data_IF_909928099229
#
_entry.id   IF_909928099229
#
_cell.length_a   1.000
_cell.length_b   1.000
_cell.length_c   1.000
_cell.angle_alpha   90.00
_cell.angle_beta   90.00
_cell.angle_gamma   90.00
#
_symmetry.space_group_name_H-M   'P 1'
#
loop_
_entity.id
_entity.type
_entity.pdbx_description
1 polymer ?
#
# COMPACT_ATOMS: atom_id res chain seq x y z
N UNK A 1 18.64 -84.40 -5.72
CA UNK A 1 18.75 -83.13 -5.10
C UNK A 1 19.48 -82.21 -6.16
N UNK A 2 18.82 -81.48 -6.58
CA UNK A 2 19.19 -79.97 -7.22
C UNK A 2 18.22 -78.69 -6.41
N UNK A 3 18.97 -78.08 -5.74
CA UNK A 3 18.76 -76.80 -4.95
C UNK A 3 18.09 -75.49 -5.90
N UNK A 4 17.05 -75.31 -6.47
CA UNK A 4 17.33 -73.88 -6.70
C UNK A 4 17.43 -72.94 -5.80
N UNK A 5 18.45 -71.84 -5.93
CA UNK A 5 18.57 -70.63 -5.26
C UNK A 5 17.86 -69.28 -6.08
N UNK A 6 16.82 -69.03 -5.26
CA UNK A 6 16.15 -67.97 -5.65
C UNK A 6 17.21 -66.63 -5.06
N UNK A 7 17.90 -65.84 -6.19
CA UNK A 7 17.98 -64.50 -5.95
C UNK A 7 17.00 -63.21 -5.75
N UNK A 8 16.90 -63.15 -4.88
CA UNK A 8 15.52 -61.60 -4.18
C UNK A 8 16.91 -60.26 -4.76
N UNK A 9 16.23 -59.48 -5.61
CA UNK A 9 16.76 -58.15 -6.21
C UNK A 9 16.16 -57.37 -5.42
N UNK A 10 16.86 -56.86 -4.67
CA UNK A 10 16.88 -55.94 -3.67
C UNK A 10 16.74 -53.70 -4.31
N UNK A 11 15.39 -53.65 -4.67
CA UNK A 11 15.49 -52.16 -5.59
C UNK A 11 15.67 -51.36 -4.55
N UNK A 12 16.44 -50.26 -4.16
CA UNK A 12 17.12 -49.42 -3.56
C UNK A 12 16.53 -48.39 -4.27
N UNK A 13 15.30 -47.74 -3.50
CA UNK A 13 14.60 -46.54 -4.01
C UNK A 13 15.71 -45.13 -3.21
N UNK A 14 16.43 -44.40 -4.00
CA UNK A 14 17.24 -43.20 -3.70
C UNK A 14 15.65 -41.97 -3.57
N UNK A 15 15.58 -42.12 -2.53
CA UNK A 15 14.57 -40.58 -2.43
C UNK A 15 15.35 -39.24 -2.35
N UNK A 16 15.36 -38.82 -3.21
CA UNK A 16 15.94 -37.43 -3.62
C UNK A 16 14.96 -36.05 -2.97
N UNK A 17 15.35 -36.13 -1.04
CA UNK A 17 14.65 -34.92 -0.68
C UNK A 17 15.27 -33.48 -0.99
N UNK A 18 14.79 -33.25 -1.93
CA UNK A 18 14.50 -32.02 -2.21
C UNK A 18 14.15 -30.91 -1.40
N UNK A 19 15.04 -30.19 -0.84
CA UNK A 19 15.00 -29.14 0.35
C UNK A 19 14.21 -28.14 -0.55
N UNK A 20 12.96 -27.37 -0.06
CA UNK A 20 11.95 -26.39 -0.16
C UNK A 20 13.00 -25.16 -0.49
N UNK A 21 13.53 -24.91 -1.51
CA UNK A 21 14.36 -23.42 -2.55
C UNK A 21 13.00 -22.47 -1.59
N UNK A 22 13.30 -22.03 -0.90
CA UNK A 22 12.28 -20.90 -0.80
C UNK A 22 12.78 -19.37 -1.39
N UNK A 23 11.65 -19.69 -2.11
CA UNK A 23 12.07 -18.40 -3.55
C UNK A 23 10.89 -17.08 -2.32
N UNK A 24 11.50 -16.52 -2.09
CA UNK A 24 10.91 -15.29 -1.11
C UNK A 24 10.09 -14.41 -2.17
N UNK A 25 8.77 -14.50 -1.61
CA UNK A 25 7.36 -14.09 -2.50
C UNK A 25 7.94 -12.22 -2.97
N UNK A 26 9.01 -12.30 -3.33
CA UNK A 26 9.06 -10.67 -4.16
C UNK A 26 8.22 -10.55 -5.35
N UNK A 27 8.03 -9.07 -5.34
CA UNK A 27 7.83 -8.03 -6.89
C UNK A 27 6.20 -8.17 -7.27
N UNK A 28 5.64 -8.78 -8.01
CA UNK A 28 4.34 -9.38 -8.52
C UNK A 28 3.35 -8.85 -7.96
N UNK A 29 2.87 -10.21 -6.63
CA UNK A 29 1.90 -9.96 -5.60
C UNK A 29 1.13 -9.22 -4.65
N UNK A 30 2.17 -7.88 -3.89
CA UNK A 30 2.29 -6.82 -3.08
C UNK A 30 1.89 -5.69 -3.41
N UNK A 31 2.37 -5.05 -4.95
CA UNK A 31 2.55 -4.21 -5.45
C UNK A 31 0.71 -3.23 -5.13
N UNK A 32 -0.23 -4.32 -5.31
CA UNK A 32 -1.60 -3.69 -5.77
C UNK A 32 -2.29 -3.34 -4.18
N UNK A 33 -1.86 -4.03 -3.00
CA UNK A 33 -1.88 -3.81 -1.63
C UNK A 33 -1.49 -2.19 -1.48
N UNK A 34 -0.47 -1.47 -2.47
CA UNK A 34 0.18 -0.06 -1.92
C UNK A 34 -1.16 0.75 -2.13
N UNK A 35 -2.49 0.22 -2.93
CA UNK A 35 -3.57 1.05 -3.43
C UNK A 35 -4.80 0.85 -2.64
N UNK A 36 -4.85 -0.61 -2.42
CA UNK A 36 -5.84 -0.98 -1.36
C UNK A 36 -6.60 0.12 -0.64
N UNK A 37 -6.30 0.65 0.10
CA UNK A 37 -6.70 1.74 0.99
C UNK A 37 -7.22 2.90 0.19
N UNK A 38 -6.48 3.06 -0.20
CA UNK A 38 -6.82 4.28 -1.27
C UNK A 38 -7.69 3.97 -2.40
N UNK A 39 -8.01 3.21 -3.27
CA UNK A 39 -9.14 2.45 -3.57
C UNK A 39 -10.57 2.38 -2.86
N UNK A 40 -10.41 2.10 -1.83
CA UNK A 40 -11.55 1.71 -0.92
C UNK A 40 -11.80 3.42 -0.34
N UNK A 41 -10.82 4.18 -0.01
CA UNK A 41 -11.22 5.15 0.22
C UNK A 41 -11.77 6.37 -1.08
N UNK A 42 -11.36 5.93 -2.20
CA UNK A 42 -11.92 6.70 -3.32
C UNK A 42 -13.45 6.11 -3.97
N UNK A 43 -13.20 5.09 -3.39
CA UNK A 43 -14.81 4.65 -3.54
C UNK A 43 -15.56 4.76 -2.40
N UNK A 44 -15.55 5.07 -1.22
CA UNK A 44 -16.41 6.27 0.05
C UNK A 44 -16.38 7.72 -0.10
N UNK A 45 -15.59 8.16 -1.37
CA UNK A 45 -15.68 9.38 -1.45
C UNK A 45 -16.69 9.47 -2.51
N UNK A 46 -17.12 8.56 -3.22
CA UNK A 46 -17.76 8.45 -4.27
C UNK A 46 -17.68 8.68 -5.58
N UNK A 47 -15.97 7.91 -6.08
CA UNK A 47 -14.94 8.16 -7.53
C UNK A 47 -15.70 6.94 -8.29
N UNK A 48 -16.42 5.79 -7.35
CA UNK A 48 -16.71 4.51 -8.13
C UNK A 48 -16.54 3.88 -9.38
N UNK A 49 -16.45 4.26 -10.69
CA UNK A 49 -15.66 3.73 -11.68
C UNK A 49 -14.41 4.28 -12.01
N UNK A 50 -14.19 5.25 -11.57
CA UNK A 50 -12.44 5.83 -11.66
C UNK A 50 -11.89 5.44 -10.51
N UNK A 51 -12.24 5.00 -9.23
CA UNK A 51 -10.89 4.19 -8.36
C UNK A 51 -10.33 2.99 -9.23
N UNK A 52 -10.91 2.16 -9.18
CA UNK A 52 -9.78 1.27 -10.02
C UNK A 52 -8.84 1.48 -10.82
N UNK A 53 -9.23 1.62 -11.86
CA UNK A 53 -8.56 2.15 -13.06
C UNK A 53 -7.22 2.63 -12.66
N UNK A 54 -7.42 3.77 -12.29
CA UNK A 54 -6.29 4.71 -11.24
C UNK A 54 -5.64 3.98 -10.52
N UNK A 55 -6.51 3.47 -9.35
CA UNK A 55 -5.36 2.37 -8.49
C UNK A 55 -4.43 1.44 -9.32
N UNK A 56 -4.75 0.84 -10.37
CA UNK A 56 -4.35 -0.30 -11.50
C UNK A 56 -3.11 0.79 -11.55
N UNK A 57 -3.49 2.09 -12.66
CA UNK A 57 -2.09 2.84 -13.49
C UNK A 57 -1.08 3.57 -12.31
N UNK A 58 -1.86 3.42 -10.84
CA UNK A 58 -0.70 3.91 -9.92
C UNK A 58 0.30 2.45 -9.57
N UNK A 59 -0.38 1.45 -8.95
CA UNK A 59 0.70 0.52 -8.74
C UNK A 59 1.66 -0.24 -9.66
N UNK A 60 0.78 0.15 -10.76
CA UNK A 60 1.76 -0.89 -12.02
C UNK A 60 3.23 0.14 -11.80
N UNK A 61 3.20 1.60 -11.66
CA UNK A 61 4.32 2.25 -11.77
C UNK A 61 5.37 1.74 -10.52
N UNK A 62 5.26 1.05 -9.83
CA UNK A 62 5.91 0.36 -8.74
C UNK A 62 6.80 -0.90 -9.27
N UNK A 63 6.93 -1.38 -10.43
CA UNK A 63 7.33 -2.38 -11.08
C UNK A 63 8.48 -1.65 -11.60
N UNK A 64 9.48 -2.73 -12.17
CA UNK A 64 11.05 -2.54 -12.08
C UNK A 64 11.07 -1.60 -13.45
N UNK A 65 10.34 -1.54 -14.60
CA UNK A 65 10.25 -1.13 -15.90
C UNK A 65 9.85 0.24 -15.80
N UNK A 66 9.20 0.63 -15.09
CA UNK A 66 8.39 2.36 -14.88
C UNK A 66 9.31 3.15 -15.00
N UNK A 67 9.62 4.61 -15.51
CA UNK A 67 10.14 5.54 -15.89
C UNK A 67 10.30 6.40 -13.76
N UNK A 68 11.57 7.01 -14.08
CA UNK A 68 11.94 7.79 -12.54
C UNK A 68 10.55 8.34 -12.34
N UNK A 69 9.72 8.80 -12.73
CA UNK A 69 8.42 9.89 -12.65
C UNK A 69 7.45 9.33 -12.56
N UNK A 70 7.14 8.38 -13.56
CA UNK A 70 6.16 7.59 -13.61
C UNK A 70 4.98 7.86 -12.07
N UNK A 71 5.71 7.39 -11.05
CA UNK A 71 5.17 6.84 -9.69
C UNK A 71 4.34 8.53 -9.16
N UNK A 72 5.75 9.25 -9.41
CA UNK A 72 4.86 10.57 -8.93
C UNK A 72 3.73 11.27 -9.96
N UNK A 73 4.20 10.96 -11.34
CA UNK A 73 2.33 11.47 -12.13
C UNK A 73 1.55 10.74 -12.35
N UNK A 74 1.32 9.43 -11.31
CA UNK A 74 0.20 8.50 -11.11
C UNK A 74 -0.19 9.08 -9.83
N UNK A 75 0.41 9.13 -8.68
CA UNK A 75 0.24 9.91 -7.74
C UNK A 75 -0.77 11.28 -7.93
N UNK A 76 0.19 12.21 -8.67
CA UNK A 76 -0.26 13.39 -9.58
C UNK A 76 -1.97 13.30 -9.49
N UNK A 77 -2.29 12.08 -10.71
CA UNK A 77 -3.45 11.44 -10.54
C UNK A 77 -4.38 11.34 -9.86
N UNK A 78 -3.97 10.53 -9.02
CA UNK A 78 -4.80 10.41 -7.74
C UNK A 78 -5.51 11.53 -6.53
N UNK A 79 -4.49 12.52 -6.49
CA UNK A 79 -4.72 13.80 -5.74
C UNK A 79 -5.62 14.59 -6.88
N UNK A 80 -5.44 14.25 -7.98
CA UNK A 80 -6.56 15.33 -8.67
C UNK A 80 -7.89 14.55 -9.10
N UNK A 81 -8.02 13.26 -8.68
CA UNK A 81 -9.31 12.73 -8.27
C UNK A 81 -9.98 12.89 -7.26
N UNK A 82 -9.12 12.92 -5.78
CA UNK A 82 -9.13 13.39 -4.60
C UNK A 82 -9.85 14.63 -4.91
N UNK A 83 -9.69 15.94 -5.41
CA UNK A 83 -9.99 17.24 -5.40
C UNK A 83 -11.12 17.14 -6.07
N UNK A 84 -11.44 16.56 -6.99
CA UNK A 84 -12.92 16.40 -8.01
C UNK A 84 -13.67 15.62 -6.36
N UNK A 85 -13.44 14.90 -6.33
CA UNK A 85 -14.32 13.89 -4.38
C UNK A 85 -13.76 14.95 -3.64
N UNK A 86 -14.34 16.70 -3.53
CA UNK A 86 -14.19 17.47 -2.27
C UNK A 86 -12.82 17.52 -1.71
N UNK A 87 -11.80 16.84 -1.97
CA UNK A 87 -10.97 16.96 -1.30
C UNK A 87 -10.78 15.96 -0.02
N UNK A 88 -10.94 14.72 -0.33
CA UNK A 88 -11.09 13.23 0.82
C UNK A 88 -9.88 13.27 1.19
N UNK A 89 -9.74 13.55 2.29
CA UNK A 89 -8.40 13.52 3.44
C UNK A 89 -8.05 11.95 3.12
N UNK A 90 -8.61 11.04 3.10
CA UNK A 90 -8.13 9.78 3.27
C UNK A 90 -6.95 9.37 1.77
N UNK A 91 -8.01 10.37 0.82
CA UNK A 91 -7.30 9.23 -0.25
C UNK A 91 -6.19 10.16 -1.01
N UNK A 92 -6.14 12.02 0.01
CA UNK A 92 -5.05 12.46 -0.16
C UNK A 92 -4.00 11.41 0.74
N UNK A 93 -3.95 11.45 2.05
CA UNK A 93 -3.18 10.44 2.77
C UNK A 93 -2.39 9.21 2.60
N UNK A 94 -3.70 8.51 1.66
CA UNK A 94 -2.89 7.08 1.08
C UNK A 94 -2.41 7.20 -0.24
N UNK A 95 -2.96 8.50 -0.99
CA UNK A 95 -1.85 8.65 -2.30
C UNK A 95 -0.38 9.46 -1.71
N UNK A 96 -0.40 10.44 -0.65
CA UNK A 96 0.90 10.44 -0.05
C UNK A 96 1.55 9.96 0.62
N UNK A 97 1.35 8.38 0.85
CA UNK A 97 1.84 7.09 1.74
C UNK A 97 2.31 6.05 0.14
N UNK A 98 1.63 6.42 -0.78
CA UNK A 98 1.77 5.90 -2.28
C UNK A 98 2.96 6.45 -3.27
N UNK A 99 3.17 8.15 -3.12
CA UNK A 99 3.96 8.59 -3.52
C UNK A 99 5.40 8.00 -2.99
N UNK A 100 5.43 7.37 -1.52
CA UNK A 100 6.75 7.24 -0.83
C UNK A 100 6.95 5.60 -0.78
N UNK A 101 5.81 4.51 -1.34
CA UNK A 101 6.05 3.36 -1.71
C UNK A 101 7.39 2.83 -2.24
N UNK A 102 8.52 1.90 -1.89
CA UNK A 102 9.23 1.67 -2.65
C UNK A 102 9.36 0.64 -3.63
N UNK A 103 9.94 1.14 -4.91
CA UNK A 103 9.57 0.85 -6.14
C UNK A 103 10.53 -0.12 -6.08
N UNK A 104 10.02 -2.00 -6.83
CA UNK A 104 10.41 -3.03 -7.23
C UNK A 104 12.34 -2.71 -8.05
N UNK A 105 13.00 -3.09 -7.11
CA UNK A 105 14.11 -3.55 -7.93
C UNK A 105 15.04 -5.33 -7.58
N UNK A 106 15.02 -5.72 -9.10
CA UNK A 106 15.35 -7.01 -9.63
C UNK A 106 16.67 -6.81 -9.58
N UNK A 107 17.71 -6.20 -9.98
CA UNK A 107 19.04 -6.07 -10.08
C UNK A 107 19.55 -5.41 -8.86
N UNK A 108 18.91 -5.69 -6.88
CA UNK A 108 19.02 -5.19 -6.29
C UNK A 108 20.00 -3.44 -6.37
N UNK A 109 19.71 -2.38 -7.19
CA UNK A 109 20.02 -1.49 -7.20
C UNK A 109 19.31 -0.11 -6.81
N UNK A 110 19.34 0.31 -6.15
CA UNK A 110 18.49 1.48 -5.37
C UNK A 110 18.01 2.14 -7.26
N UNK A 111 16.61 2.30 -7.03
CA UNK A 111 15.74 2.96 -7.95
C UNK A 111 15.88 4.98 -7.96
N UNK A 112 16.17 5.55 -9.17
CA UNK A 112 16.32 6.59 -9.14
C UNK A 112 14.71 7.45 -9.07
N UNK A 113 15.31 8.59 -7.71
CA UNK A 113 14.02 9.35 -7.69
C UNK A 113 13.70 9.99 -8.79
N UNK A 114 12.28 10.37 -9.03
CA UNK A 114 12.01 11.86 -9.95
C UNK A 114 12.83 13.07 -9.68
N UNK A 115 13.10 13.50 -10.85
CA UNK A 115 13.96 14.81 -10.59
C UNK A 115 13.09 15.75 -11.59
N UNK A 116 11.81 16.14 -11.10
CA UNK A 116 10.25 16.77 -12.24
C UNK A 116 9.76 17.14 -10.44
N UNK A 117 9.19 18.48 -10.45
CA UNK A 117 8.27 19.11 -9.31
C UNK A 117 6.85 18.34 -9.71
N UNK A 118 5.87 17.92 -8.48
CA UNK A 118 4.46 17.31 -8.93
C UNK A 118 3.78 18.34 -9.54
N UNK A 119 2.88 18.21 -9.94
CA UNK A 119 1.82 18.73 -9.74
C UNK A 119 1.09 19.48 -9.29
N UNK A 120 0.71 18.21 -8.07
CA UNK A 120 -0.23 18.51 -6.58
C UNK A 120 0.72 18.89 -6.05
N UNK A 121 0.42 19.96 -5.03
CA UNK A 121 1.00 20.68 -3.75
C UNK A 121 0.91 19.42 -2.49
N UNK A 122 0.50 18.98 -2.10
CA UNK A 122 0.14 17.57 -1.57
C UNK A 122 1.50 16.62 -1.47
N UNK A 123 2.02 16.68 -3.01
CA UNK A 123 3.52 15.88 -2.93
C UNK A 123 4.31 16.13 -2.91
N UNK A 124 4.37 17.91 -2.59
CA UNK A 124 6.08 18.64 -2.44
C UNK A 124 6.99 17.92 -1.45
N UNK A 125 8.24 17.56 -1.79
CA UNK A 125 9.03 17.41 -1.44
C UNK A 125 8.91 15.58 -0.84
N UNK A 126 8.08 15.20 -1.44
CA UNK A 126 8.02 13.54 -1.49
C UNK A 126 8.61 12.62 -2.61
N UNK A 127 9.09 11.16 -1.93
CA UNK A 127 10.06 10.68 -3.39
C UNK A 127 9.89 9.15 -2.77
N UNK A 128 10.37 8.71 -3.80
CA UNK A 128 9.90 6.62 -2.69
C UNK A 128 10.93 6.68 -1.67
N UNK A 129 10.49 5.61 -0.46
CA UNK A 129 11.57 4.71 0.23
C UNK A 129 12.64 4.06 -0.67
N UNK A 130 13.67 2.96 0.15
CA UNK A 130 14.26 2.28 -0.73
C UNK A 130 13.63 1.16 -0.35
N UNK A 131 14.14 -0.14 -1.18
CA UNK A 131 14.07 -2.01 -0.27
C UNK A 131 14.99 -1.81 0.22
N UNK A 132 15.00 -2.36 1.72
CA UNK A 132 16.69 -2.91 2.39
C UNK A 132 17.17 -3.37 1.14
N UNK A 133 17.01 -4.44 0.55
CA UNK A 133 17.96 -5.43 -0.17
C UNK A 133 18.28 -4.75 -1.36
N UNK A 134 17.75 -3.70 -1.54
CA UNK A 134 18.69 -2.37 -2.77
C UNK A 134 20.28 -1.95 -1.98
N UNK A 135 20.88 -1.84 -3.20
CA UNK A 135 22.53 -1.23 -3.11
C UNK A 135 22.12 0.21 -2.87
N UNK A 136 22.03 0.66 -1.45
CA UNK A 136 21.94 1.66 -1.69
C UNK A 136 23.16 3.17 -1.74
N UNK A 137 24.27 2.14 -2.36
CA UNK A 137 25.21 3.19 -2.70
C UNK A 137 25.06 3.50 -4.43
N UNK A 138 24.47 2.66 -5.18
CA UNK A 138 24.48 2.17 -6.29
C UNK A 138 23.26 1.82 -7.15
N UNK A 139 22.85 2.68 -8.06
CA UNK A 139 21.32 3.26 -8.51
C UNK A 139 21.32 2.41 -9.50
N UNK A 140 20.04 2.37 -10.60
CA UNK A 140 19.60 1.65 -11.91
C UNK A 140 20.15 2.11 -12.86
N UNK A 141 21.08 1.48 -13.47
CA UNK A 141 21.69 2.27 -14.53
C UNK A 141 23.42 2.58 -13.96
N UNK A 142 23.74 1.92 -12.99
CA UNK A 142 25.09 1.60 -12.21
C UNK A 142 25.73 3.27 -12.07
N UNK A 143 24.33 4.42 -11.56
CA UNK A 143 24.87 6.08 -10.97
C UNK A 143 25.07 5.44 -9.90
N UNK A 144 26.34 5.94 -9.38
CA UNK A 144 27.04 6.35 -7.82
C UNK A 144 25.83 7.38 -7.03
N UNK A 145 26.13 7.29 -5.59
CA UNK A 145 25.21 8.42 -5.36
C UNK A 145 26.15 9.16 -5.31
N UNK A 146 25.31 10.76 -5.27
CA UNK A 146 26.05 12.08 -6.33
C UNK A 146 25.39 12.30 -7.39
N UNK A 147 25.56 11.46 -8.56
CA UNK A 147 25.20 11.43 -9.44
C UNK A 147 23.67 11.41 -10.00
N UNK A 148 23.01 12.08 -11.17
CA UNK A 148 21.67 12.35 -11.44
C UNK A 148 21.00 11.39 -10.87
N UNK A 149 19.80 11.80 -10.40
CA UNK A 149 18.44 10.70 -10.11
C UNK A 149 18.89 9.98 -8.70
N UNK A 150 20.03 10.34 -8.07
CA UNK A 150 20.03 9.78 -6.84
C UNK A 150 20.15 10.28 -5.61
N UNK A 151 19.72 11.86 -5.80
CA UNK A 151 19.44 12.18 -4.63
C UNK A 151 18.00 13.13 -5.23
N UNK A 152 16.78 13.28 -3.97
CA UNK A 152 15.51 13.26 -4.29
C UNK A 152 15.53 14.54 -4.92
N UNK A 153 14.53 15.41 -5.74
CA UNK A 153 14.25 16.35 -6.51
C UNK A 153 13.98 17.46 -5.16
N UNK A 154 14.68 18.66 -5.00
CA UNK A 154 14.73 19.41 -4.56
C UNK A 154 15.81 19.45 -3.21
N UNK A 155 16.09 18.47 -2.63
CA UNK A 155 17.32 18.06 -2.16
C UNK A 155 18.94 18.38 -3.07
N UNK A 156 19.70 18.57 -1.90
CA UNK A 156 20.92 18.88 -2.44
C UNK A 156 22.28 17.90 -1.70
N UNK A 157 21.80 16.62 -0.83
CA UNK A 157 22.24 15.90 -0.61
C UNK A 157 21.70 14.37 -0.29
N UNK A 158 22.39 13.43 -0.41
CA UNK A 158 22.02 12.23 -0.73
C UNK A 158 21.61 12.00 1.10
N UNK A 159 20.62 11.03 1.13
CA UNK A 159 19.90 10.29 2.12
C UNK A 159 20.47 10.39 3.35
N UNK A 160 20.55 10.96 4.47
CA UNK A 160 21.13 9.74 5.62
C UNK A 160 20.03 10.04 6.75
N UNK A 161 19.39 8.62 7.36
CA UNK A 161 19.73 7.58 6.75
C UNK A 161 19.76 7.36 5.21
N UNK A 162 20.13 6.28 4.74
CA UNK A 162 20.51 5.89 3.08
C UNK A 162 19.13 4.87 2.61
N UNK A 163 18.04 5.63 1.90
CA UNK A 163 16.97 4.95 1.27
C UNK A 163 15.62 5.20 1.91
N UNK A 164 15.76 5.96 3.49
CA UNK A 164 14.73 6.52 3.85
C UNK A 164 13.90 7.80 3.02
N UNK A 165 12.24 7.90 3.17
CA UNK A 165 11.85 8.97 2.91
C UNK A 165 10.65 9.63 3.98
N UNK A 166 9.94 10.35 3.36
CA UNK A 166 9.26 11.04 5.00
C UNK A 166 8.49 10.16 6.13
N UNK A 167 7.66 9.34 5.33
CA UNK A 167 6.87 8.43 5.76
C UNK A 167 7.40 6.84 6.37
N UNK A 168 9.00 7.20 6.24
CA UNK A 168 9.74 5.84 7.05
C UNK A 168 11.19 7.01 7.57
N UNK A 169 11.68 7.88 7.89
CA UNK A 169 13.10 8.73 8.10
C UNK A 169 13.78 7.52 8.54
N UNK A 170 13.66 6.36 9.34
CA UNK A 170 14.97 5.76 10.19
C UNK A 170 15.25 4.72 9.24
N UNK A 171 15.63 4.39 7.96
CA UNK A 171 16.07 3.87 6.99
C UNK A 171 15.06 3.40 5.57
N UNK A 172 15.60 2.22 5.04
CA UNK A 172 15.03 1.73 3.99
C UNK A 172 13.61 1.03 4.64
N UNK A 173 13.08 0.02 3.46
CA UNK A 173 11.74 -0.75 3.72
C UNK A 173 12.33 -2.29 3.98
N UNK A 174 11.58 -2.81 4.65
CA UNK A 174 11.68 -4.34 4.61
C UNK A 174 11.24 -4.86 3.37
N UNK A 175 12.14 -5.74 2.69
CA UNK A 175 11.64 -6.06 1.43
C UNK A 175 10.20 -7.49 1.64
N UNK A 176 9.62 -6.61 1.07
CA UNK A 176 7.91 -6.76 0.76
C UNK A 176 7.24 -6.43 1.10
N UNK A 177 6.90 -5.34 2.03
CA UNK A 177 6.80 -4.28 3.23
C UNK A 177 5.64 -3.78 2.23
N UNK A 178 4.57 -3.25 2.57
CA UNK A 178 3.89 -1.96 2.07
C UNK A 178 3.87 -0.70 3.02
N UNK A 179 4.51 0.65 2.79
CA UNK A 179 4.13 1.70 3.87
C UNK A 179 2.75 1.62 4.13
N UNK A 180 1.66 1.36 3.62
CA UNK A 180 0.36 1.26 4.10
C UNK A 180 -0.03 0.22 5.09
N UNK A 181 0.70 -0.92 5.73
CA UNK A 181 1.01 -1.71 6.65
C UNK A 181 2.11 -1.20 7.83
N UNK A 182 3.00 -0.36 7.63
CA UNK A 182 3.93 0.62 8.36
C UNK A 182 3.40 1.61 9.06
N UNK A 183 3.09 2.12 8.23
CA UNK A 183 2.52 3.83 8.85
C UNK A 183 1.24 4.42 7.82
N UNK A 184 0.36 5.04 9.29
CA UNK A 184 -0.72 5.98 8.18
C UNK A 184 -0.47 7.48 8.65
N UNK A 185 0.84 7.80 9.02
CA UNK A 185 1.41 9.07 8.67
C UNK A 185 2.28 9.46 7.63
N UNK A 186 2.09 9.86 6.52
CA UNK A 186 2.39 9.97 5.51
C UNK A 186 4.00 11.12 5.66
N UNK A 187 4.51 11.89 6.94
CA UNK A 187 5.27 12.60 7.04
C UNK A 187 5.36 13.75 6.70
N UNK A 188 4.44 14.16 5.84
CA UNK A 188 3.90 15.51 5.72
C UNK A 188 3.54 16.42 7.09
N UNK A 189 4.30 17.36 8.10
CA UNK A 189 3.92 17.12 8.98
C UNK A 189 2.81 18.68 8.64
N UNK A 190 1.67 18.79 8.91
CA UNK A 190 0.31 19.97 8.63
C UNK A 190 1.50 21.32 8.61
N UNK A 191 1.14 22.18 7.82
CA UNK A 191 2.11 23.58 7.59
C UNK A 191 2.08 24.43 9.13
N UNK A 192 2.98 24.31 9.66
CA UNK A 192 2.80 24.71 11.21
C UNK A 192 4.58 25.28 11.23
N UNK A 193 4.49 26.74 10.94
CA UNK A 193 5.66 27.46 10.43
C UNK A 193 6.76 27.09 11.56
N UNK A 194 7.33 26.93 11.11
CA UNK A 194 8.98 26.32 12.01
C UNK A 194 10.11 26.88 10.92
N UNK A 195 10.38 28.55 10.74
CA UNK A 195 11.38 28.86 10.30
C UNK A 195 12.65 28.95 11.39
N UNK A 196 13.24 27.84 11.68
CA UNK A 196 14.53 27.83 12.18
C UNK A 196 15.76 28.25 11.56
N UNK A 197 16.01 30.04 11.52
CA UNK A 197 16.64 30.59 10.46
C UNK A 197 18.23 30.73 11.75
N UNK A 198 19.10 30.00 10.89
CA UNK A 198 19.78 29.95 12.14
C UNK A 198 20.99 31.17 11.95
N UNK A 199 21.38 31.39 13.16
CA UNK A 199 22.32 32.80 13.29
C UNK A 199 23.47 32.68 12.05
N UNK A 200 24.09 33.79 11.98
CA UNK A 200 25.83 34.13 11.64
C UNK A 200 25.66 35.37 10.70
N UNK A 201 25.98 36.07 11.62
CA UNK A 201 27.44 37.27 11.92
C UNK A 201 27.31 38.25 10.97
N UNK A 202 27.24 39.27 11.27
CA UNK A 202 27.99 40.72 11.65
C UNK A 202 28.77 41.45 10.38
N UNK A 203 28.39 42.83 10.48
CA UNK A 203 29.37 43.82 10.56
C UNK A 203 27.93 45.08 10.89
N UNK A 204 29.08 46.52 10.87
CA UNK A 204 28.73 47.99 10.67
C UNK A 204 28.25 48.49 9.75
N UNK A 205 27.38 49.62 10.45
CA UNK A 205 26.80 50.83 9.31
C UNK A 205 26.03 51.76 9.77
N UNK A 206 26.30 52.93 10.51
CA UNK A 206 26.15 54.14 10.18
C UNK A 206 24.89 54.82 10.37
N UNK A 207 24.74 55.66 11.18
CA UNK A 207 24.39 56.91 11.75
C UNK A 207 22.94 57.51 11.02
N UNK A 208 22.13 58.19 11.92
CA UNK A 208 21.44 58.98 11.57
C UNK A 208 19.73 58.84 11.33
N UNK A 209 18.40 59.85 10.76
CA UNK A 209 18.38 61.23 11.88
C UNK A 209 17.12 61.65 11.65
N UNK A 210 16.79 62.28 12.95
CA UNK A 210 15.13 63.01 13.75
C UNK A 210 13.88 63.17 13.35
N UNK A 211 12.72 63.07 13.87
CA UNK A 211 11.30 63.69 13.53
C UNK A 211 10.89 62.50 14.76
N UNK A 212 10.19 63.33 15.87
CA UNK A 212 9.96 64.25 16.24
C UNK A 212 7.88 63.99 16.21
N UNK A 213 7.64 63.90 17.12
CA UNK A 213 6.31 64.82 18.16
C UNK A 213 6.09 64.41 19.01
N UNK A 214 4.87 65.25 20.11
CA UNK A 214 5.01 65.12 21.49
C UNK A 214 3.75 64.40 22.13
N UNK A 215 3.95 65.18 23.39
CA UNK A 215 2.62 64.30 24.34
C UNK A 215 2.89 63.60 25.22
N UNK A 216 3.52 64.26 26.80
CA UNK A 216 3.34 64.86 27.95
C UNK A 216 2.71 64.55 28.93
N UNK A 217 3.35 65.30 30.22
CA UNK A 217 2.91 64.60 31.71
C UNK A 217 2.39 63.57 32.09
N UNK A 218 3.08 62.82 33.21
CA UNK A 218 3.55 63.66 34.96
C UNK A 218 4.63 62.90 35.15
N UNK A 219 5.45 63.83 36.15
CA UNK A 219 5.94 63.20 37.09
C UNK A 219 5.53 64.19 38.96
N UNK A 220 5.46 63.53 39.93
CA UNK A 220 6.62 62.20 40.51
C UNK A 220 6.08 61.86 41.41
N UNK A 221 6.64 60.89 42.47
CA UNK A 221 6.38 60.15 43.20
C UNK A 221 7.08 58.62 44.49
N UNK A 222 8.48 59.43 44.69
CA UNK A 222 9.38 58.66 45.34
C UNK A 222 9.36 57.40 47.00
N UNK A 223 9.82 57.03 46.98
CA UNK A 223 10.63 56.50 47.94
C UNK A 223 10.00 55.24 49.37
N UNK A 224 10.55 53.99 49.15
CA UNK A 224 11.15 53.04 50.15
C UNK A 224 9.83 52.40 51.28
N UNK A 225 9.92 51.02 51.54
CA UNK A 225 11.32 50.37 52.29
C UNK A 225 11.07 48.80 52.11
N UNK A 226 11.93 48.21 51.69
CA UNK A 226 12.93 46.99 52.07
C UNK A 226 12.54 45.52 52.44
N UNK A 227 13.36 44.73 52.12
CA UNK A 227 13.24 43.80 52.59
C UNK A 227 12.67 42.46 53.34
N UNK A 228 13.31 41.07 52.45
CA UNK A 228 13.39 39.87 53.32
C UNK A 228 12.48 38.45 52.66
N UNK A 229 12.44 37.22 52.84
CA UNK A 229 13.51 36.94 52.93
C UNK A 229 13.39 35.17 52.43
N UNK A 230 14.43 35.10 51.86
CA UNK A 230 14.44 33.63 51.01
C UNK A 230 14.43 31.80 51.97
N UNK A 231 13.94 30.68 51.29
CA UNK A 231 14.18 29.41 51.95
C UNK A 231 13.50 28.88 52.42
N UNK A 232 12.98 27.51 52.74
CA UNK A 232 13.89 26.43 51.66
C UNK A 232 13.22 24.73 52.74
N UNK A 233 12.87 23.78 51.54
CA UNK A 233 13.20 22.28 52.21
C UNK A 233 12.45 21.98 53.86
N UNK A 234 12.26 20.91 53.69
CA UNK A 234 11.88 19.79 54.96
C UNK A 234 10.89 19.09 55.57
N UNK A 235 10.14 17.81 54.98
CA UNK A 235 10.53 16.49 55.16
C UNK A 235 10.36 15.66 56.71
N UNK A 236 10.09 14.58 56.71
CA UNK A 236 10.10 13.74 57.55
C UNK A 236 8.14 13.52 57.53
N UNK A 237 7.56 12.61 58.09
CA UNK A 237 7.87 10.93 58.11
C UNK A 237 6.87 9.96 58.43
N UNK A 238 7.52 8.75 58.97
CA UNK A 238 6.90 7.45 59.46
C UNK A 238 5.30 7.23 59.23
N UNK A 239 5.24 5.69 59.47
CA UNK A 239 4.50 4.45 59.01
C UNK A 239 3.78 4.11 59.85
N UNK A 240 2.65 3.21 59.62
CA UNK A 240 1.57 2.24 60.34
C UNK A 240 0.55 1.75 60.12
N UNK A 241 0.68 0.44 59.76
CA UNK A 241 -0.16 -0.41 59.33
C UNK A 241 -1.08 -1.17 60.62
N UNK A 242 -2.06 -1.62 60.79
CA UNK A 242 -2.29 -2.91 60.84
C UNK A 242 -4.22 -3.44 60.90
N UNK A 243 -4.51 -4.69 60.93
CA UNK A 243 -5.51 -5.04 59.76
C UNK A 243 -6.69 -5.24 60.58
N UNK A 244 -7.84 -6.56 60.31
CA UNK A 244 -8.32 -7.58 60.75
C UNK A 244 -9.59 -6.72 61.14
N UNK A 245 -11.06 -7.28 59.79
CA UNK A 245 -12.19 -8.52 60.10
C UNK A 245 -13.29 -7.44 60.83
N UNK A 246 -14.66 -7.79 60.83
CA UNK A 246 -15.70 -8.84 59.60
C UNK A 246 -16.82 -8.66 59.92
N UNK A 247 -17.99 -9.24 59.26
CA UNK A 247 -19.42 -9.43 59.09
C UNK A 247 -19.92 -8.49 58.82
N UNK A 248 -20.98 -9.06 58.11
CA UNK A 248 -22.13 -8.67 57.33
C UNK A 248 -23.25 -9.39 56.13
N UNK A 249 -23.92 -10.43 56.50
CA UNK A 249 -24.40 -11.28 56.51
C UNK A 249 -25.59 -10.34 56.20
N UNK A 250 -27.20 -11.06 55.25
CA UNK A 250 -26.95 -12.40 54.09
C UNK A 250 -28.16 -11.92 53.05
N UNK A 251 -28.70 -12.69 51.75
CA UNK A 251 -28.59 -14.22 52.17
C UNK A 251 -29.05 -14.87 50.63
N UNK A 252 -28.73 -15.81 50.29
CA UNK A 252 -29.59 -17.01 49.33
C UNK A 252 -30.37 -16.43 48.20
N UNK A 253 -29.69 -17.60 47.07
CA UNK A 253 -30.60 -18.65 46.42
C UNK A 253 -29.98 -19.50 45.40
N UNK A 254 -29.91 -20.28 45.37
CA UNK A 254 -29.50 -21.40 45.02
C UNK A 254 -29.75 -22.06 43.92
N UNK A 255 -29.21 -22.93 43.01
CA UNK A 255 -28.92 -23.75 41.94
C UNK A 255 -27.31 -24.07 41.40
N UNK A 256 -27.26 -25.11 41.97
CA UNK A 256 -27.15 -26.72 40.92
C UNK A 256 -26.79 -26.22 39.42
N UNK A 257 -26.02 -27.19 39.17
CA UNK A 257 -25.26 -28.69 39.28
C UNK A 257 -23.85 -28.88 38.49
N UNK A 258 -23.42 -29.96 39.00
CA UNK A 258 -21.83 -30.59 39.08
C UNK A 258 -21.39 -30.37 37.43
N UNK A 259 -19.97 -30.05 37.39
CA UNK A 259 -19.15 -30.92 36.88
C UNK A 259 -19.21 -31.74 35.51
N UNK A 260 -18.10 -31.81 34.75
CA UNK A 260 -16.75 -32.78 34.55
C UNK A 260 -15.42 -31.95 34.61
N UNK A 261 -14.70 -32.78 34.26
CA UNK A 261 -13.46 -32.65 33.68
C UNK A 261 -12.94 -33.04 32.58
N UNK A 262 -12.00 -32.83 31.60
CA UNK A 262 -11.45 -32.88 30.40
C UNK A 262 -10.04 -32.49 30.43
N UNK A 263 -8.87 -32.85 30.45
CA UNK A 263 -7.74 -32.38 30.06
C UNK A 263 -7.36 -32.88 28.36
N UNK A 264 -6.16 -32.00 28.47
CA UNK A 264 -4.74 -32.22 26.98
C UNK A 264 -4.63 -31.82 25.52
N UNK A 265 -3.79 -31.48 25.13
CA UNK A 265 -3.19 -31.74 23.89
C UNK A 265 -4.06 -31.08 22.53
N UNK A 266 -3.44 -29.75 22.18
CA UNK A 266 -2.41 -29.98 21.05
C UNK A 266 -2.65 -30.41 19.96
N UNK A 267 -3.42 -29.48 18.68
CA UNK A 267 -2.73 -30.08 17.86
C UNK A 267 -2.56 -29.56 16.55
N UNK A 268 -1.13 -29.51 15.89
CA UNK A 268 -0.17 -28.44 15.06
C UNK A 268 -1.25 -28.57 13.90
N UNK A 269 -1.73 -27.55 13.09
CA UNK A 269 -2.31 -27.56 12.00
C UNK A 269 -1.27 -26.95 10.82
N UNK A 270 -0.45 -27.77 9.95
CA UNK A 270 0.31 -27.36 9.19
C UNK A 270 -0.18 -27.00 7.75
N UNK A 271 -0.59 -25.68 7.47
CA UNK A 271 -0.53 -24.97 6.36
C UNK A 271 -0.74 -26.05 4.80
N UNK A 272 -2.42 -25.29 4.32
CA UNK A 272 -2.33 -25.80 2.95
C UNK A 272 -2.39 -24.18 2.45
N UNK A 273 -1.49 -23.94 1.80
CA UNK A 273 -1.60 -22.25 1.01
C UNK A 273 -0.86 -22.33 -0.08
N UNK A 274 -1.70 -23.35 -1.22
CA UNK A 274 -1.29 -22.78 -2.85
C UNK A 274 -1.70 -21.16 -2.96
N UNK A 275 -1.38 -20.60 -2.47
CA UNK A 275 -1.66 -19.06 -2.62
C UNK A 275 -0.67 -17.84 -3.08
N UNK A 276 -0.27 -17.82 -4.61
CA UNK A 276 0.86 -17.20 -5.58
C UNK A 276 0.40 -16.88 -6.86
N UNK A 277 -0.62 -17.79 -6.50
CA UNK A 277 -1.56 -17.24 -8.55
C UNK A 277 -2.79 -16.09 -8.01
N UNK A 278 -2.92 -16.62 -6.73
CA UNK A 278 -3.94 -16.02 -5.69
C UNK A 278 -4.48 -14.22 -5.63
N UNK A 279 -3.43 -13.32 -5.78
CA UNK A 279 -3.73 -12.08 -5.50
C UNK A 279 -4.70 -11.27 -6.38
N UNK A 280 -4.32 -11.43 -7.47
CA UNK A 280 -5.35 -11.24 -8.90
C UNK A 280 -5.81 -12.09 -9.61
N UNK A 281 -5.43 -13.44 -9.55
CA UNK A 281 -6.26 -13.95 -10.37
C UNK A 281 -7.92 -14.08 -9.51
N UNK A 282 -8.54 -14.36 -8.56
CA UNK A 282 -9.79 -14.45 -7.84
C UNK A 282 -10.29 -12.93 -8.33
N UNK A 283 -9.70 -11.54 -8.05
CA UNK A 283 -10.30 -10.86 -8.67
C UNK A 283 -10.45 -10.81 -10.61
N UNK A 284 -9.32 -11.13 -11.53
CA UNK A 284 -9.82 -11.23 -12.90
C UNK A 284 -10.78 -11.67 -12.75
N UNK A 285 -10.90 -13.43 -11.85
CA UNK A 285 -11.70 -14.25 -12.33
C UNK A 285 -12.95 -13.69 -11.72
N UNK A 286 -13.49 -12.73 -11.48
CA UNK A 286 -15.21 -12.18 -10.71
C UNK A 286 -15.11 -10.73 -11.42
N UNK A 287 -14.13 -10.40 -12.05
CA UNK A 287 -13.99 -9.48 -12.99
C UNK A 287 -14.91 -9.94 -14.41
N UNK A 288 -13.83 -10.84 -14.56
CA UNK A 288 -14.10 -11.81 -16.01
C UNK A 288 -15.86 -12.28 -15.96
N UNK A 289 -16.44 -12.56 -14.89
CA UNK A 289 -17.92 -13.35 -14.36
C UNK A 289 -18.68 -11.90 -14.64
N UNK A 290 -18.21 -10.98 -14.34
CA UNK A 290 -19.32 -9.77 -14.21
C UNK A 290 -19.54 -9.31 -15.47
N UNK A 291 -18.09 -9.50 -16.46
CA UNK A 291 -17.93 -8.78 -17.55
C UNK A 291 -19.18 -9.62 -18.56
N UNK A 292 -18.67 -11.18 -18.59
CA UNK A 292 -20.28 -12.29 -18.85
C UNK A 292 -20.65 -12.22 -18.72
N UNK A 293 -21.19 -12.00 -17.55
CA UNK A 293 -22.58 -11.72 -17.07
C UNK A 293 -23.02 -10.32 -18.18
N UNK A 294 -22.28 -8.81 -18.02
CA UNK A 294 -23.22 -8.41 -18.84
C UNK A 294 -23.23 -8.29 -20.18
N UNK A 295 -22.36 -9.18 -21.16
CA UNK A 295 -22.14 -9.89 -21.90
C UNK A 295 -23.68 -10.36 -22.47
N UNK A 296 -23.75 -11.16 -21.32
CA UNK A 296 -25.24 -11.86 -21.43
C UNK A 296 -26.28 -10.36 -21.62
N UNK A 297 -26.40 -9.39 -21.51
CA UNK A 297 -27.73 -8.72 -21.51
C UNK A 297 -27.36 -7.45 -22.79
N UNK A 298 -26.18 -7.67 -23.87
CA UNK A 298 -26.22 -7.30 -24.50
C UNK A 298 -26.88 -7.68 -26.28
N UNK A 299 -26.73 -6.77 -26.89
CA UNK A 299 -27.16 -7.29 -28.31
C UNK A 299 -26.58 -6.27 -29.47
N UNK A 300 -26.36 -6.45 -30.92
CA UNK A 300 -26.47 -5.81 -31.68
C UNK A 300 -26.24 -4.71 -31.78
N UNK A 301 -27.75 -4.31 -31.40
CA UNK A 301 -28.37 -3.21 -31.20
C UNK A 301 -28.11 -2.34 -29.93
N UNK A 302 -27.05 -2.53 -28.92
CA UNK A 302 -27.03 -2.07 -27.83
C UNK A 302 -26.07 -0.95 -28.22
N UNK A 303 -26.24 0.51 -27.42
CA UNK A 303 -25.35 1.77 -27.04
C UNK A 303 -24.09 1.50 -26.86
N UNK A 304 -22.97 1.63 -27.15
CA UNK A 304 -21.95 1.40 -26.90
C UNK A 304 -20.76 2.99 -27.09
N UNK A 305 -19.23 2.55 -26.54
CA UNK A 305 -18.84 3.90 -26.46
C UNK A 305 -17.41 3.08 -28.01
N UNK A 306 -17.21 3.72 -28.87
CA UNK A 306 -16.40 3.72 -29.88
C UNK A 306 -15.03 3.06 -29.54
N UNK A 307 -14.72 1.58 -29.80
CA UNK A 307 -13.54 0.67 -29.15
C UNK A 307 -13.36 0.51 -28.26
N UNK A 308 -14.72 0.03 -27.59
CA UNK A 308 -15.22 -0.96 -26.71
C UNK A 308 -15.18 -2.39 -27.14
N UNK A 309 -14.50 -2.91 -26.62
CA UNK A 309 -14.75 -4.57 -26.98
C UNK A 309 -15.97 -5.57 -26.39
N UNK A 310 -16.83 -6.53 -26.99
CA UNK A 310 -17.68 -7.05 -25.97
C UNK A 310 -17.75 -9.04 -26.60
N UNK A 311 -18.39 -9.31 -25.75
CA UNK A 311 -19.37 -10.67 -26.22
C UNK A 311 -20.83 -10.30 -26.52
N UNK A 312 -21.10 -10.37 -27.90
CA UNK A 312 -22.66 -10.21 -28.00
C UNK A 312 -22.73 -11.92 -28.70
N UNK A 313 -24.16 -12.38 -27.86
CA UNK A 313 -24.61 -13.65 -28.57
C UNK A 313 -23.61 -14.67 -28.73
N UNK A 314 -22.48 -14.70 -28.22
CA UNK A 314 -21.10 -15.65 -28.21
C UNK A 314 -20.67 -14.98 -29.10
N UNK A 315 -20.17 -14.18 -30.13
CA UNK A 315 -19.49 -13.72 -30.60
C UNK A 315 -18.57 -12.83 -30.55
N UNK A 316 -17.38 -12.29 -30.55
CA UNK A 316 -16.64 -11.05 -30.74
C UNK A 316 -17.38 -9.89 -31.19
N UNK A 317 -17.05 -8.84 -30.26
CA UNK A 317 -18.21 -7.65 -30.89
C UNK A 317 -17.01 -6.24 -30.48
N UNK A 318 -16.77 -5.45 -31.30
CA UNK A 318 -15.99 -4.13 -31.35
C UNK A 318 -16.99 -3.13 -31.63
N UNK A 319 -17.43 -2.09 -30.98
CA UNK A 319 -17.89 -1.17 -30.83
C UNK A 319 -17.63 -0.04 -32.26
N UNK A 320 -18.15 0.37 -33.15
CA UNK A 320 -18.29 1.13 -34.19
C UNK A 320 -19.49 2.09 -34.32
N UNK A 321 -19.14 3.63 -34.28
CA UNK A 321 -20.22 4.30 -34.69
C UNK A 321 -21.02 4.11 -33.61
N UNK A 322 -21.19 3.69 -32.13
CA UNK A 322 -21.92 3.95 -31.48
C UNK A 322 -23.00 2.42 -31.39
N UNK A 323 -22.55 1.41 -32.11
CA UNK A 323 -23.06 -0.21 -32.19
C UNK A 323 -22.31 -0.90 -31.97
N UNK A 324 -22.48 -2.19 -31.86
CA UNK A 324 -21.43 -3.28 -32.14
C UNK A 324 -21.79 -3.66 -33.31
N UNK A 325 -20.61 -4.20 -33.71
CA UNK A 325 -20.04 -4.97 -34.85
C UNK A 325 -19.16 -5.75 -34.68
N UNK A 326 -20.07 -7.08 -34.84
CA UNK A 326 -19.99 -9.10 -34.77
C UNK A 326 -18.99 -9.44 -35.85
N UNK A 327 -18.36 -10.28 -35.11
CA UNK A 327 -17.05 -10.89 -35.89
C UNK A 327 -17.18 -12.38 -35.17
N UNK A 328 -17.68 -13.28 -36.13
CA UNK A 328 -17.69 -14.83 -35.61
C UNK A 328 -16.22 -15.54 -34.88
N UNK A 329 -16.86 -15.88 -33.67
CA UNK A 329 -15.34 -17.16 -33.14
C UNK A 329 -15.10 -17.85 -34.29
N UNK A 330 -14.20 -18.39 -34.39
CA UNK A 330 -13.89 -19.99 -34.94
C UNK A 330 -15.07 -21.10 -34.80
N UNK A 331 -15.12 -21.59 -35.77
CA UNK A 331 -15.38 -23.28 -35.61
C UNK A 331 -15.55 -24.12 -33.96
N UNK A 332 -16.42 -23.83 -33.30
CA UNK A 332 -16.54 -24.31 -31.78
C UNK A 332 -16.58 -23.63 -30.83
N UNK A 333 -15.63 -21.77 -30.87
CA UNK A 333 -15.26 -21.26 -30.03
C UNK A 333 -16.60 -20.56 -29.80
N UNK A 334 -16.50 -19.12 -29.09
CA UNK A 334 -17.26 -18.63 -28.59
C UNK A 334 -16.76 -17.72 -27.84
N UNK A 335 -16.92 -15.90 -27.78
CA UNK A 335 -16.25 -14.77 -27.07
C UNK A 335 -16.43 -15.04 -25.61
N UNK A 336 -15.54 -15.20 -24.96
CA UNK A 336 -15.69 -14.63 -23.22
C UNK A 336 -14.69 -14.03 -22.56
N UNK A 337 -14.97 -13.26 -21.91
CA UNK A 337 -13.94 -12.43 -20.79
C UNK A 337 -13.17 -13.67 -19.92
N UNK A 338 -12.20 -13.45 -20.04
CA UNK A 338 -10.89 -14.44 -19.20
C UNK A 338 -10.38 -13.84 -18.44
N UNK A 339 -10.14 -14.21 -17.50
CA UNK A 339 -8.86 -13.61 -16.43
C UNK A 339 -7.17 -13.66 -17.21
N UNK A 340 -6.50 -12.44 -17.11
CA UNK A 340 -5.10 -12.44 -17.52
C UNK A 340 -4.38 -13.29 -16.22
N UNK A 341 -3.24 -13.96 -16.64
CA UNK A 341 -2.76 -14.74 -15.53
C UNK A 341 -2.03 -13.73 -15.39
N UNK A 342 -0.94 -13.12 -15.73
CA UNK A 342 0.67 -12.76 -15.63
C UNK A 342 0.00 -10.91 -14.65
N UNK A 343 -0.30 -10.27 -15.34
CA UNK A 343 -1.28 -9.05 -14.62
C UNK A 343 -2.57 -9.35 -14.03
N UNK A 344 -2.91 -7.62 -13.57
CA UNK A 344 -4.39 -7.22 -13.20
C UNK A 344 -5.13 -7.70 -14.79
N UNK A 345 -6.49 -7.46 -14.32
CA UNK A 345 -7.25 -7.45 -15.30
C UNK A 345 -7.76 -9.06 -15.85
N UNK A 346 -8.39 -7.98 -17.33
CA UNK A 346 -9.31 -9.41 -18.00
C UNK A 346 -8.81 -9.23 -19.76
N UNK A 347 -9.26 -10.25 -20.47
CA UNK A 347 -8.76 -10.35 -22.07
C UNK A 347 -10.24 -10.86 -22.47
N UNK A 348 -10.58 -10.81 -23.29
CA UNK A 348 -12.21 -10.88 -24.27
C UNK A 348 -11.19 -11.83 -25.33
N UNK A 349 -11.67 -12.79 -25.51
CA UNK A 349 -11.45 -13.83 -26.16
C UNK A 349 -12.19 -14.81 -27.07
N UNK A 350 -12.22 -15.75 -28.22
CA UNK A 350 -12.50 -16.95 -28.89
C UNK A 350 -11.92 -17.80 -27.99
N UNK A 351 -12.27 -18.89 -27.37
CA UNK A 351 -12.13 -20.12 -26.80
C UNK A 351 -13.57 -20.73 -26.86
N UNK A 352 -13.38 -22.40 -26.01
CA UNK A 352 -14.20 -22.97 -25.45
C UNK A 352 -14.94 -22.04 -24.20
N UNK A 353 -16.37 -22.88 -23.93
CA UNK A 353 -17.01 -22.64 -22.80
C UNK A 353 -16.25 -23.42 -21.47
N UNK A 354 -15.63 -24.70 -21.87
CA UNK A 354 -15.20 -25.63 -20.98
C UNK A 354 -13.61 -25.02 -20.73
N UNK A 355 -12.98 -24.52 -21.26
CA UNK A 355 -11.41 -23.09 -21.32
C UNK A 355 -11.99 -22.47 -20.61
N UNK A 356 -12.83 -21.58 -20.88
CA UNK A 356 -13.27 -20.40 -20.04
C UNK A 356 -13.43 -20.41 -18.51
N UNK A 357 -14.59 -21.52 -18.32
CA UNK A 357 -14.72 -22.44 -17.45
C UNK A 357 -13.71 -22.37 -16.46
N UNK A 358 -12.46 -23.27 -16.99
CA UNK A 358 -11.93 -23.88 -16.10
C UNK A 358 -10.31 -22.71 -15.77
N UNK A 359 -10.35 -21.55 -16.60
CA UNK A 359 -9.55 -20.30 -16.74
C UNK A 359 -9.97 -19.84 -15.46
N UNK A 360 -11.18 -19.62 -15.13
CA UNK A 360 -12.04 -18.47 -13.91
C UNK A 360 -11.74 -19.64 -13.08
N UNK A 361 -12.40 -20.82 -13.11
CA UNK A 361 -11.97 -21.58 -11.70
C UNK A 361 -10.55 -22.09 -11.17
N UNK A 362 -9.66 -22.18 -12.13
CA UNK A 362 -8.43 -21.74 -11.62
C UNK A 362 -7.99 -20.69 -11.01
N UNK A 363 -8.56 -19.04 -10.71
CA UNK A 363 -8.16 -18.51 -9.96
C UNK A 363 -8.81 -18.57 -8.68
N UNK A 364 -10.03 -19.55 -8.32
CA UNK A 364 -9.92 -19.44 -7.07
C UNK A 364 -12.16 -18.53 -7.15
N UNK A 365 -12.36 -18.45 -8.29
CA UNK A 365 -13.40 -17.64 -8.25
C UNK A 365 -14.66 -18.88 -8.59
N UNK A 366 -15.79 -18.73 -7.57
CA UNK A 366 -17.00 -19.83 -7.70
C UNK A 366 -18.22 -19.16 -8.75
N UNK A 367 -19.13 -19.63 -9.04
CA UNK A 367 -20.79 -19.32 -9.67
C UNK A 367 -20.27 -19.36 -11.37
N UNK A 368 -19.14 -20.28 -11.59
CA UNK A 368 -18.96 -20.68 -13.49
C UNK A 368 -18.82 -19.47 -14.25
N UNK A 369 -19.00 -19.24 -15.52
CA UNK A 369 -18.61 -18.11 -16.14
C UNK A 369 -19.13 -16.81 -16.17
N UNK A 370 -20.65 -16.64 -15.12
CA UNK A 370 -21.07 -15.16 -14.70
C UNK A 370 -21.40 -14.78 -13.28
N UNK A 371 -20.56 -15.80 -12.50
CA UNK A 371 -20.58 -15.39 -10.62
C UNK A 371 -21.77 -16.05 -10.12
N UNK A 372 -22.50 -16.48 -11.08
CA UNK A 372 -23.85 -16.83 -10.25
C UNK A 372 -24.21 -18.24 -9.38
N UNK A 373 -24.44 -18.36 -8.71
CA UNK A 373 -24.54 -19.33 -7.51
C UNK A 373 -26.28 -19.83 -7.37
#
# INVERSE_FOLDING_TARGET
>A
MFAFKTFVILSAVAGAYGAPVQISKRIAQVIADSTAKWEQACLTAGGSQQCNPLSITAFTTLLAAAGPCDQQNAADQMIDLAKQLNNDADMIKFTQIFAQQPRNTPDSLAVPYCQQAPQNQELNGLFQCQYQGANQKLFVGNIAVGGQGTIPFGQNSPLSPAGSCAANPNGPIADGSQLTDITDDPGVGSTGGSSNSSDSGNDSGNTGDSGDDSGDVSDSGDSSTDSGSTSDSGDSGDDSGDSTDDSGDSSDNSGDDSSDTGDSSDSSDSSDTGSSTSSFALSNGQEAQQLNSQFASLDASSSCQAGENACVNGQFAQCVGGSFVLESCAATTQCFALPLVNSAGTSITCTTQSDAESRIAATGATGGLTGSN
#
